data_IF_752115286020
#
_entry.id   IF_752115286020
#
_cell.length_a   1.000
_cell.length_b   1.000
_cell.length_c   1.000
_cell.angle_alpha   90.00
_cell.angle_beta   90.00
_cell.angle_gamma   90.00
#
_symmetry.space_group_name_H-M   'P 1'
#
loop_
_entity.id
_entity.type
_entity.pdbx_description
1 polymer ?
#
# COMPACT_ATOMS: atom_id res chain seq x y z
N UNK A 1 -67.04 3.29 -77.28
CA UNK A 1 -67.52 2.66 -75.88
C UNK A 1 -66.54 1.75 -75.32
N UNK A 2 -65.67 1.92 -74.62
CA UNK A 2 -65.25 1.01 -73.46
C UNK A 2 -64.15 2.00 -72.60
N UNK A 3 -64.76 1.57 -71.33
CA UNK A 3 -65.09 2.04 -69.78
C UNK A 3 -63.58 1.87 -69.38
N UNK A 4 -63.52 3.38 -68.39
CA UNK A 4 -62.18 3.31 -67.49
C UNK A 4 -62.52 2.32 -66.47
N UNK A 5 -61.66 1.16 -66.05
CA UNK A 5 -61.38 0.75 -65.29
C UNK A 5 -60.39 0.34 -64.34
N UNK A 6 -60.30 1.19 -63.19
CA UNK A 6 -58.89 1.50 -61.93
C UNK A 6 -58.52 -0.37 -61.46
N UNK A 7 -57.53 -0.21 -62.03
CA UNK A 7 -56.58 -1.58 -61.37
C UNK A 7 -56.21 -1.75 -59.75
N UNK A 8 -56.82 -1.60 -58.51
CA UNK A 8 -56.59 -1.75 -57.64
C UNK A 8 -55.65 -2.51 -57.36
N UNK A 9 -54.02 -2.31 -57.53
CA UNK A 9 -52.97 -2.63 -57.05
C UNK A 9 -53.21 -2.83 -55.64
N UNK A 10 -52.43 -4.57 -55.47
CA UNK A 10 -52.95 -4.17 -53.64
C UNK A 10 -51.46 -4.48 -53.35
N UNK A 11 -51.06 -3.26 -52.12
CA UNK A 11 -50.16 -3.33 -51.44
C UNK A 11 -49.45 -4.45 -51.42
N UNK A 12 -48.36 -4.91 -51.89
CA UNK A 12 -47.41 -5.97 -51.62
C UNK A 12 -46.12 -5.83 -49.97
N UNK A 13 -46.73 -6.37 -48.84
CA UNK A 13 -45.54 -6.15 -48.04
C UNK A 13 -44.80 -6.52 -48.37
N UNK A 14 -43.46 -5.75 -48.57
CA UNK A 14 -42.11 -6.17 -49.01
C UNK A 14 -41.80 -6.63 -47.38
N UNK A 15 -41.71 -7.84 -47.11
CA UNK A 15 -40.56 -8.11 -46.14
C UNK A 15 -39.61 -8.30 -46.56
N UNK A 16 -38.85 -7.30 -46.83
CA UNK A 16 -37.64 -7.71 -46.75
C UNK A 16 -36.52 -8.04 -46.02
N UNK A 17 -36.21 -9.90 -45.87
CA UNK A 17 -35.25 -9.74 -44.98
C UNK A 17 -34.49 -9.06 -44.26
N UNK A 18 -34.08 -8.81 -43.43
CA UNK A 18 -33.19 -8.27 -42.65
C UNK A 18 -32.08 -9.17 -42.28
N UNK A 19 -31.84 -9.70 -43.34
CA UNK A 19 -30.80 -10.93 -43.39
C UNK A 19 -29.28 -10.14 -43.69
N UNK A 20 -28.37 -10.50 -42.95
CA UNK A 20 -27.38 -10.03 -43.81
C UNK A 20 -26.74 -8.81 -43.12
N UNK A 21 -27.03 -7.91 -42.27
CA UNK A 21 -25.57 -7.05 -41.64
C UNK A 21 -25.88 -7.70 -40.02
N UNK A 22 -25.40 -8.70 -39.67
CA UNK A 22 -24.76 -9.16 -38.76
C UNK A 22 -23.21 -8.16 -38.88
N UNK A 23 -23.20 -6.94 -38.41
CA UNK A 23 -21.76 -6.61 -38.04
C UNK A 23 -20.60 -8.10 -37.33
N UNK A 24 -19.95 -8.59 -38.10
CA UNK A 24 -19.22 -9.25 -37.29
C UNK A 24 -18.26 -8.36 -36.16
N UNK A 25 -18.77 -8.55 -34.80
CA UNK A 25 -18.00 -8.37 -34.00
C UNK A 25 -16.94 -8.69 -33.72
N UNK A 26 -15.77 -8.28 -34.94
CA UNK A 26 -14.35 -8.92 -34.45
C UNK A 26 -14.39 -8.96 -33.01
N UNK A 27 -14.11 -10.14 -32.72
CA UNK A 27 -13.97 -10.66 -31.28
C UNK A 27 -12.29 -9.77 -31.48
N UNK A 28 -11.71 -9.27 -30.54
CA UNK A 28 -10.67 -8.84 -30.76
C UNK A 28 -10.12 -10.20 -29.60
N UNK A 29 -9.17 -11.18 -29.80
CA UNK A 29 -7.95 -11.89 -29.09
C UNK A 29 -7.75 -10.82 -27.68
N UNK A 30 -8.72 -11.14 -26.50
CA UNK A 30 -8.50 -10.39 -25.29
C UNK A 30 -7.54 -10.92 -24.47
N UNK A 31 -6.52 -9.86 -24.11
CA UNK A 31 -5.47 -10.46 -23.21
C UNK A 31 -6.10 -9.44 -21.80
N UNK A 32 -5.71 -10.20 -20.54
CA UNK A 32 -6.14 -9.55 -19.36
C UNK A 32 -5.22 -10.04 -18.10
N UNK A 33 -4.41 -8.43 -17.82
CA UNK A 33 -3.76 -8.96 -16.64
C UNK A 33 -4.81 -8.59 -15.23
N UNK A 34 -4.83 -9.13 -14.71
CA UNK A 34 -5.84 -8.69 -13.43
C UNK A 34 -5.09 -8.52 -12.31
N UNK A 35 -4.78 -7.89 -10.81
CA UNK A 35 -4.22 -7.92 -9.91
C UNK A 35 -5.49 -8.61 -8.73
N UNK A 36 -4.79 -9.38 -7.93
CA UNK A 36 -5.44 -9.37 -6.77
C UNK A 36 -4.82 -9.46 -5.65
N UNK A 37 -5.47 -9.22 -4.48
CA UNK A 37 -4.82 -9.47 -3.10
C UNK A 37 -5.34 -10.47 -2.47
N UNK A 38 -4.78 -11.01 -1.84
CA UNK A 38 -5.28 -12.42 -0.71
C UNK A 38 -6.37 -12.27 0.33
N UNK A 39 -6.04 -10.70 0.61
CA UNK A 39 -6.90 -9.97 2.22
C UNK A 39 -7.20 -8.63 1.15
N UNK A 40 -8.81 -8.15 1.30
CA UNK A 40 -9.37 -6.46 1.36
C UNK A 40 -8.62 -5.95 2.34
N UNK A 41 -7.74 -6.23 3.75
CA UNK A 41 -8.07 -5.68 4.53
C UNK A 41 -7.16 -6.19 5.21
N UNK A 42 -5.41 -5.53 5.83
CA UNK A 42 -4.32 -6.06 6.76
C UNK A 42 -4.30 -4.99 7.85
N UNK A 43 -3.11 -5.12 8.42
CA UNK A 43 -2.72 -4.57 9.34
C UNK A 43 -1.41 -3.70 9.39
N UNK A 44 -1.71 -2.63 9.87
CA UNK A 44 0.11 -2.26 10.00
C UNK A 44 1.19 -2.89 10.33
N UNK A 45 2.30 -3.64 9.65
CA UNK A 45 3.01 -4.45 10.25
C UNK A 45 2.95 -5.55 9.60
N UNK A 46 2.20 -5.56 8.83
CA UNK A 46 1.30 -7.58 8.27
C UNK A 46 2.17 -7.73 6.86
N UNK A 47 2.59 -8.83 6.54
CA UNK A 47 2.61 -9.43 5.24
C UNK A 47 1.44 -9.41 4.56
N UNK A 48 1.35 -9.26 3.05
CA UNK A 48 0.57 -9.43 2.11
C UNK A 48 0.95 -9.73 0.79
N UNK A 49 0.26 -10.65 0.09
CA UNK A 49 0.25 -11.22 -1.00
C UNK A 49 -0.56 -10.92 -1.97
N UNK A 50 0.25 -10.08 -3.15
CA UNK A 50 -0.26 -9.70 -4.28
C UNK A 50 -0.80 -10.68 -5.58
N UNK A 51 -1.31 -10.77 -6.06
CA UNK A 51 -1.05 -12.10 -7.24
C UNK A 51 -1.41 -11.14 -8.88
N UNK A 52 -0.94 -11.42 -9.82
CA UNK A 52 -0.96 -10.88 -10.97
C UNK A 52 -1.07 -12.22 -11.96
N UNK A 53 -2.66 -12.24 -12.80
CA UNK A 53 -2.47 -13.01 -13.32
C UNK A 53 -2.75 -12.67 -14.89
N UNK A 54 -1.75 -13.26 -15.74
CA UNK A 54 -2.15 -13.01 -16.86
C UNK A 54 -2.71 -14.13 -17.61
N UNK A 55 -3.86 -13.44 -17.93
CA UNK A 55 -4.67 -14.70 -19.15
C UNK A 55 -4.69 -14.03 -20.94
N UNK A 56 -5.21 -14.93 -21.52
CA UNK A 56 -5.24 -15.22 -22.81
C UNK A 56 -6.11 -16.19 -23.37
N UNK A 57 -6.83 -15.81 -24.36
CA UNK A 57 -7.09 -16.96 -25.31
C UNK A 57 -6.13 -17.47 -26.37
N UNK A 58 -4.77 -17.01 -26.68
CA UNK A 58 -3.96 -17.04 -27.45
C UNK A 58 -2.47 -17.47 -26.81
N UNK A 59 -1.95 -18.10 -27.34
CA UNK A 59 -0.45 -18.33 -26.91
C UNK A 59 0.50 -17.30 -26.75
N UNK A 60 1.23 -16.55 -25.42
CA UNK A 60 1.90 -15.95 -25.14
C UNK A 60 2.88 -16.25 -25.65
N UNK A 61 3.95 -15.26 -25.78
CA UNK A 61 5.60 -15.10 -26.18
C UNK A 61 6.21 -13.81 -25.64
N UNK A 62 5.33 -12.75 -24.66
CA UNK A 62 6.27 -12.37 -23.65
C UNK A 62 5.04 -11.29 -23.21
N UNK A 63 5.25 -10.61 -22.03
CA UNK A 63 4.89 -9.69 -21.17
C UNK A 63 5.82 -9.05 -20.64
N UNK A 64 5.48 -7.51 -20.55
CA UNK A 64 6.19 -6.54 -19.99
C UNK A 64 5.28 -5.08 -19.54
N UNK A 65 5.41 -5.28 -18.32
CA UNK A 65 4.62 -3.95 -17.77
C UNK A 65 4.89 -3.86 -16.43
N UNK A 66 4.47 -2.41 -15.69
CA UNK A 66 4.73 -2.09 -14.51
C UNK A 66 3.47 -1.99 -13.92
N UNK A 67 3.59 -2.12 -12.71
CA UNK A 67 2.98 -1.98 -11.06
C UNK A 67 3.21 -0.58 -10.64
N UNK A 68 1.96 0.13 -10.39
CA UNK A 68 2.17 1.05 -9.13
C UNK A 68 1.86 0.79 -7.78
N UNK A 69 2.13 1.24 -7.08
CA UNK A 69 1.57 1.21 -5.43
C UNK A 69 2.09 2.47 -5.00
N UNK A 70 1.41 2.89 -3.64
CA UNK A 70 2.08 4.00 -2.38
C UNK A 70 3.11 3.25 -1.73
N UNK A 71 4.47 3.89 -2.02
CA UNK A 71 5.57 3.47 -0.76
C UNK A 71 5.74 3.98 0.11
N UNK A 72 4.45 4.70 0.67
CA UNK A 72 4.65 5.24 1.44
C UNK A 72 3.50 4.05 2.60
N UNK A 73 3.03 3.74 2.05
CA UNK A 73 1.63 2.62 2.70
C UNK A 73 2.46 1.29 2.53
N UNK A 74 2.95 0.93 1.35
CA UNK A 74 3.71 -0.29 1.20
C UNK A 74 5.29 -0.68 0.78
N UNK A 75 5.59 -1.55 1.52
CA UNK A 75 7.05 -1.65 0.74
C UNK A 75 6.79 -3.40 0.00
N UNK A 76 7.68 -3.61 -1.01
CA UNK A 76 8.33 -4.60 -1.92
C UNK A 76 8.84 -5.53 -1.21
N UNK A 77 8.35 -6.79 -0.38
CA UNK A 77 9.98 -7.61 -0.02
C UNK A 77 10.24 -8.44 -0.93
N UNK A 78 9.51 -9.37 -1.33
CA UNK A 78 9.89 -10.65 -2.49
C UNK A 78 8.81 -10.78 -3.50
N UNK A 79 9.45 -11.40 -4.49
CA UNK A 79 8.63 -11.93 -5.52
C UNK A 79 8.97 -13.66 -5.27
N UNK A 80 8.52 -14.76 -5.33
CA UNK A 80 8.67 -16.31 -5.95
C UNK A 80 9.36 -16.53 -7.41
N UNK A 81 8.89 -15.13 -8.06
CA UNK A 81 9.58 -15.12 -9.51
C UNK A 81 10.55 -14.14 -9.75
N UNK A 82 11.91 -14.01 -10.56
CA UNK A 82 12.54 -13.37 -11.10
C UNK A 82 12.15 -12.61 -12.10
N UNK A 83 10.91 -12.36 -13.03
CA UNK A 83 10.14 -12.10 -13.53
C UNK A 83 9.40 -10.91 -13.50
N UNK A 84 9.61 -10.59 -11.59
CA UNK A 84 9.29 -9.22 -11.11
C UNK A 84 10.25 -8.67 -9.93
N UNK A 85 10.77 -7.61 -10.38
CA UNK A 85 11.27 -6.64 -9.97
C UNK A 85 11.14 -5.34 -9.48
N UNK A 86 11.59 -4.76 -8.47
CA UNK A 86 11.37 -3.13 -8.37
C UNK A 86 11.63 -2.74 -6.38
N UNK A 87 11.24 -1.73 -6.66
CA UNK A 87 11.23 -0.96 -4.86
C UNK A 87 10.51 0.78 -5.53
N UNK A 88 10.16 0.80 -4.12
CA UNK A 88 9.70 2.47 -4.38
C UNK A 88 8.56 2.75 -4.86
N UNK A 89 7.57 2.08 -5.16
CA UNK A 89 6.11 2.22 -5.52
C UNK A 89 5.89 1.45 -6.94
N UNK A 90 7.21 1.11 -7.74
CA UNK A 90 7.20 0.73 -8.98
C UNK A 90 7.68 -0.04 -8.75
N UNK A 91 6.82 -2.08 -9.60
CA UNK A 91 7.45 -2.87 -9.77
C UNK A 91 7.13 -2.96 -11.34
N UNK A 92 8.32 -3.43 -11.79
CA UNK A 92 8.56 -4.30 -13.43
C UNK A 92 8.11 -5.73 -13.45
N UNK A 93 7.04 -5.87 -14.48
CA UNK A 93 6.67 -7.16 -14.54
C UNK A 93 7.49 -7.73 -16.30
N UNK A 94 8.45 -8.60 -16.27
CA UNK A 94 9.27 -8.76 -17.52
C UNK A 94 9.42 -10.00 -17.68
N UNK A 95 8.50 -11.13 -19.19
CA UNK A 95 8.61 -12.49 -18.77
C UNK A 95 8.67 -12.93 -20.09
N UNK A 96 8.76 -14.30 -20.43
CA UNK A 96 8.68 -14.94 -21.67
C UNK A 96 7.74 -16.22 -21.43
N UNK A 97 6.62 -16.04 -22.44
CA UNK A 97 6.31 -17.59 -21.67
C UNK A 97 6.53 -19.00 -22.60
N UNK A 98 6.73 -19.76 -21.63
CA UNK A 98 6.54 -21.29 -22.60
C UNK A 98 5.81 -21.37 -23.54
N UNK A 99 6.36 -22.29 -24.78
CA UNK A 99 5.36 -22.72 -26.14
C UNK A 99 4.19 -23.14 -25.65
N UNK A 100 2.98 -22.76 -26.00
CA UNK A 100 1.88 -23.15 -25.56
C UNK A 100 0.91 -22.46 -24.18
N UNK A 101 1.73 -21.75 -23.14
CA UNK A 101 0.81 -21.10 -22.25
C UNK A 101 -0.05 -19.84 -23.19
N UNK A 102 -1.22 -20.08 -22.24
CA UNK A 102 -2.19 -19.26 -22.08
C UNK A 102 -2.57 -18.35 -21.26
N UNK A 103 -1.74 -18.96 -19.85
CA UNK A 103 -1.68 -17.96 -18.29
C UNK A 103 -0.74 -18.60 -17.86
N UNK A 104 -0.55 -17.07 -16.76
CA UNK A 104 0.77 -17.55 -15.67
C UNK A 104 0.32 -16.31 -14.47
N UNK A 105 1.00 -16.61 -13.50
CA UNK A 105 0.97 -16.14 -12.28
C UNK A 105 1.84 -16.23 -11.47
N UNK A 106 2.34 -14.62 -10.70
CA UNK A 106 2.74 -14.16 -10.66
C UNK A 106 2.35 -13.74 -8.90
N UNK A 107 3.23 -13.95 -7.93
CA UNK A 107 3.36 -13.81 -6.60
C UNK A 107 4.27 -12.59 -5.91
N UNK A 108 3.78 -11.76 -5.30
CA UNK A 108 4.44 -10.37 -4.90
C UNK A 108 3.76 -10.26 -3.24
N UNK A 109 5.09 -10.51 -2.47
CA UNK A 109 4.60 -10.10 -0.93
C UNK A 109 5.39 -9.18 -0.94
N UNK A 110 4.07 -7.96 -0.08
CA UNK A 110 4.81 -6.94 0.80
C UNK A 110 4.26 -6.62 2.11
N UNK A 111 4.38 -5.72 2.33
CA UNK A 111 5.04 -5.24 4.05
C UNK A 111 3.99 -3.76 4.01
N UNK A 112 2.84 -4.05 4.87
CA UNK A 112 2.43 -2.64 5.51
C UNK A 112 3.01 -2.01 6.10
N UNK A 113 3.38 -0.35 5.56
CA UNK A 113 4.15 0.25 6.86
C UNK A 113 3.39 1.26 6.98
N UNK A 114 2.31 1.68 6.73
CA UNK A 114 1.42 3.07 7.65
C UNK A 114 -0.17 2.53 7.23
N UNK A 115 -1.16 2.92 7.83
CA UNK A 115 -2.72 3.10 7.65
C UNK A 115 -3.07 3.76 6.40
N UNK A 116 -4.11 3.27 5.88
CA UNK A 116 -4.64 3.97 4.53
C UNK A 116 -5.15 2.94 3.42
N UNK A 117 -5.56 3.58 2.17
CA UNK A 117 -5.72 2.50 1.12
C UNK A 117 -4.35 2.61 0.18
N UNK A 118 -4.24 1.57 0.08
CA UNK A 118 -3.32 1.41 -1.42
C UNK A 118 -4.09 0.75 -2.21
N UNK A 119 -3.94 1.52 -3.59
CA UNK A 119 -4.28 0.81 -4.82
C UNK A 119 -3.00 0.47 -5.78
N UNK A 120 -3.39 -0.51 -6.66
CA UNK A 120 -2.13 -1.33 -7.63
C UNK A 120 -2.81 -1.08 -8.81
N UNK A 121 -1.91 -0.11 -9.70
CA UNK A 121 -2.78 0.07 -10.95
C UNK A 121 -1.47 -0.49 -11.93
N UNK A 122 -2.03 -1.22 -13.16
CA UNK A 122 -0.64 -1.72 -14.19
C UNK A 122 -0.78 -0.62 -15.49
N UNK A 123 0.20 -0.12 -15.66
CA UNK A 123 0.63 0.53 -16.91
C UNK A 123 1.83 0.30 -17.37
N UNK A 124 1.94 0.89 -18.68
CA UNK A 124 2.83 0.94 -19.85
C UNK A 124 2.97 -0.57 -20.15
N UNK A 125 2.05 -1.14 -20.51
CA UNK A 125 1.65 -2.90 -20.54
C UNK A 125 1.93 -3.32 -22.13
N UNK A 126 2.75 -4.03 -22.01
CA UNK A 126 2.72 -4.83 -23.76
C UNK A 126 3.09 -6.45 -23.92
N UNK A 127 2.00 -6.67 -24.51
CA UNK A 127 1.77 -8.20 -24.80
C UNK A 127 2.01 -9.16 -25.81
N UNK A 128 3.11 -9.47 -25.89
CA UNK A 128 3.54 -10.54 -27.71
C UNK A 128 2.53 -11.71 -27.39
N UNK A 129 2.11 -12.07 -28.85
CA UNK A 129 1.43 -13.46 -28.86
C UNK A 129 2.80 -14.18 -29.69
N UNK A 130 2.48 -15.66 -29.76
CA UNK A 130 3.36 -16.33 -30.37
C UNK A 130 3.39 -16.61 -31.53
N UNK A 131 2.40 -16.65 -32.30
CA UNK A 131 2.70 -17.20 -33.71
C UNK A 131 2.82 -15.99 -34.60
N UNK A 132 2.44 -15.17 -34.29
CA UNK A 132 2.26 -13.91 -35.69
C UNK A 132 3.57 -12.51 -35.15
N UNK A 133 3.96 -12.63 -33.70
CA UNK A 133 4.72 -12.25 -32.62
C UNK A 133 3.84 -10.63 -32.70
N UNK A 134 2.39 -10.58 -33.38
CA UNK A 134 1.97 -9.22 -32.69
C UNK A 134 1.53 -8.73 -31.22
N UNK A 135 1.74 -7.57 -31.24
CA UNK A 135 1.07 -7.35 -30.12
C UNK A 135 -0.19 -7.02 -29.89
N UNK A 136 -0.54 -7.46 -28.47
CA UNK A 136 -1.94 -7.91 -28.38
C UNK A 136 -2.52 -6.61 -27.38
N UNK A 137 -3.71 -6.82 -27.60
CA UNK A 137 -4.47 -5.37 -27.51
C UNK A 137 -4.40 -6.21 -25.68
N UNK A 138 -4.55 -5.18 -24.80
CA UNK A 138 -5.27 -5.88 -23.55
C UNK A 138 -5.98 -5.06 -22.41
N UNK A 139 -6.91 -5.81 -21.64
CA UNK A 139 -7.47 -5.01 -20.11
C UNK A 139 -6.74 -5.11 -19.70
N UNK A 140 -6.83 -4.42 -17.93
CA UNK A 140 -6.24 -4.38 -16.98
C UNK A 140 -7.25 -4.27 -15.80
N UNK A 141 -7.08 -5.18 -14.68
CA UNK A 141 -8.03 -4.95 -13.74
C UNK A 141 -7.12 -4.71 -12.64
N UNK A 142 -7.34 -3.65 -11.76
CA UNK A 142 -6.44 -3.05 -10.30
C UNK A 142 -6.96 -3.69 -9.58
N UNK A 143 -5.67 -3.28 -8.18
CA UNK A 143 -6.34 -4.04 -6.93
C UNK A 143 -6.08 -2.81 -5.97
N UNK A 144 -6.73 -3.48 -4.56
CA UNK A 144 -6.67 -2.42 -3.58
C UNK A 144 -6.52 -3.78 -1.99
N UNK A 145 -5.79 -3.08 -1.38
CA UNK A 145 -6.18 -3.20 0.06
C UNK A 145 -6.26 -1.87 1.11
N UNK A 146 -6.39 -2.21 1.53
CA UNK A 146 -6.78 -1.11 3.05
C UNK A 146 -5.86 -1.63 4.42
N UNK A 147 -5.05 -0.36 4.95
CA UNK A 147 -4.58 -0.83 6.01
C UNK A 147 -4.76 -0.29 7.21
N UNK A 148 -5.05 -0.68 8.55
CA UNK A 148 -5.95 -0.52 9.45
C UNK A 148 -4.69 -0.65 10.65
N UNK A 149 -4.69 0.17 11.67
CA UNK A 149 -4.12 -0.13 12.83
C UNK A 149 -4.32 -1.76 13.18
N UNK A 150 -2.85 -2.27 14.30
CA UNK A 150 -3.22 -3.11 14.55
C UNK A 150 -3.33 -3.20 16.33
N UNK A 151 -5.02 -3.27 16.11
CA UNK A 151 -5.31 -2.63 17.65
C UNK A 151 -5.01 -3.91 18.86
N UNK A 152 -4.41 -5.19 18.25
CA UNK A 152 -3.83 -6.42 18.89
C UNK A 152 -2.80 -6.02 19.90
N UNK A 153 -1.93 -4.99 18.74
CA UNK A 153 -0.77 -4.47 19.80
C UNK A 153 -1.42 -3.33 21.38
N UNK A 154 -0.53 -3.48 22.10
CA UNK A 154 -0.69 -3.03 23.10
C UNK A 154 -0.03 -1.50 22.93
N UNK A 155 -1.34 -0.69 23.39
CA UNK A 155 -1.85 0.73 23.49
C UNK A 155 -0.82 1.58 24.03
N UNK A 156 -0.13 0.54 25.11
CA UNK A 156 0.37 1.64 26.36
C UNK A 156 1.71 2.43 26.11
N UNK A 157 1.69 3.07 26.73
CA UNK A 157 2.90 4.44 26.12
C UNK A 157 3.15 4.85 28.14
N UNK A 158 2.84 4.60 28.70
CA UNK A 158 3.33 4.99 29.95
C UNK A 158 4.74 4.41 30.16
N UNK A 159 5.59 5.40 31.34
CA UNK A 159 6.90 5.39 31.69
C UNK A 159 6.32 4.33 32.55
N UNK A 160 7.27 3.35 33.04
CA UNK A 160 7.25 2.26 34.44
C UNK A 160 8.21 3.31 35.63
N UNK A 161 9.30 3.86 34.98
CA UNK A 161 9.99 4.16 35.80
C UNK A 161 11.11 5.52 34.65
N UNK A 162 11.34 6.53 35.44
CA UNK A 162 12.10 7.45 35.26
C UNK A 162 13.27 7.58 36.02
N UNK A 163 14.67 7.75 35.24
CA UNK A 163 15.95 8.31 36.26
C UNK A 163 16.51 9.26 35.64
N UNK A 164 16.38 10.34 36.88
CA UNK A 164 17.65 11.52 36.46
C UNK A 164 18.79 11.45 37.01
N UNK A 165 19.41 12.08 36.51
CA UNK A 165 21.22 12.19 37.43
C UNK A 165 22.30 13.02 36.17
N UNK A 166 22.32 14.41 37.19
CA UNK A 166 22.68 14.14 38.70
C UNK A 166 21.41 14.73 38.97
N UNK A 167 20.86 15.24 40.41
CA UNK A 167 19.94 15.44 40.79
C UNK A 167 18.78 14.81 41.37
N UNK A 168 17.49 15.30 41.40
CA UNK A 168 16.21 14.53 41.71
C UNK A 168 14.81 15.37 41.08
N UNK A 169 13.83 14.33 40.90
CA UNK A 169 12.78 15.74 40.68
C UNK A 169 12.32 16.33 41.54
N UNK A 170 11.33 17.09 41.39
CA UNK A 170 10.77 17.82 42.75
C UNK A 170 9.76 16.85 43.03
N UNK A 171 9.09 16.18 42.35
CA UNK A 171 8.40 14.86 43.42
C UNK A 171 8.07 14.17 42.56
N UNK A 172 8.33 12.82 43.42
CA UNK A 172 8.18 11.55 42.90
C UNK A 172 7.54 10.98 41.58
N UNK A 173 8.06 10.40 40.65
CA UNK A 173 7.54 9.81 39.62
C UNK A 173 6.40 9.17 39.44
N UNK A 174 5.48 9.57 38.56
CA UNK A 174 3.86 8.89 38.88
C UNK A 174 4.08 8.81 36.67
N UNK A 175 3.64 7.00 36.38
CA UNK A 175 3.23 6.77 35.06
C UNK A 175 2.05 7.44 34.57
N UNK A 176 0.71 8.47 35.32
CA UNK A 176 -0.09 9.12 35.05
C UNK A 176 0.47 10.86 34.90
N UNK A 177 1.80 10.94 35.10
CA UNK A 177 1.75 12.62 34.58
C UNK A 177 3.32 12.75 34.17
N UNK A 178 2.78 13.69 33.49
CA UNK A 178 3.33 13.83 31.92
C UNK A 178 4.53 15.54 31.98
N UNK A 179 4.04 15.62 33.18
CA UNK A 179 5.08 17.03 33.39
C UNK A 179 5.88 16.95 34.80
N UNK A 180 7.23 17.38 34.87
CA UNK A 180 8.19 17.18 35.86
C UNK A 180 8.65 18.32 36.06
N UNK A 181 9.32 19.35 37.27
CA UNK A 181 10.34 19.85 37.50
C UNK A 181 11.10 19.20 38.19
N UNK A 182 12.79 19.90 37.50
CA UNK A 182 13.75 19.64 38.72
C UNK A 182 14.80 20.95 38.95
N UNK A 183 15.38 20.80 39.67
CA UNK A 183 16.85 21.85 40.04
C UNK A 183 17.96 21.02 39.96
N UNK A 184 18.92 21.42 39.07
CA UNK A 184 20.25 21.63 39.02
C UNK A 184 21.20 22.62 39.88
N UNK A 185 22.44 21.96 39.91
CA UNK A 185 24.15 23.21 40.17
C UNK A 185 24.09 23.78 39.13
N UNK A 186 24.45 24.89 39.32
CA UNK A 186 25.63 25.72 38.03
C UNK A 186 25.95 25.05 37.56
N UNK A 187 26.84 24.25 37.72
CA UNK A 187 28.22 23.79 37.27
C UNK A 187 27.63 22.46 36.49
N UNK A 188 26.49 21.50 36.44
CA UNK A 188 25.72 20.78 35.86
C UNK A 188 25.77 21.29 34.26
N UNK A 189 26.27 20.66 33.56
CA UNK A 189 26.22 20.97 32.35
C UNK A 189 25.32 19.82 31.17
N UNK A 190 24.96 18.73 31.57
CA UNK A 190 24.64 17.77 30.82
C UNK A 190 23.57 17.05 32.08
N UNK A 191 22.88 16.06 31.48
CA UNK A 191 21.91 15.48 32.17
C UNK A 191 21.98 14.08 31.75
N UNK A 192 21.74 13.24 32.22
CA UNK A 192 21.29 11.48 31.95
C UNK A 192 20.57 11.18 32.14
N UNK A 193 19.60 10.71 30.99
CA UNK A 193 17.87 10.63 31.66
C UNK A 193 18.21 8.83 31.27
N UNK A 194 17.41 8.22 31.46
CA UNK A 194 16.67 6.96 31.47
C UNK A 194 15.44 6.36 31.71
N UNK A 195 14.51 6.44 30.58
CA UNK A 195 13.78 6.11 30.43
C UNK A 195 12.81 4.43 30.36
N UNK A 196 12.28 4.16 31.38
CA UNK A 196 11.87 2.58 31.13
C UNK A 196 10.09 2.46 30.52
N UNK A 197 10.06 1.98 29.75
CA UNK A 197 8.65 1.92 29.20
C UNK A 197 7.42 0.87 29.76
N UNK A 198 6.45 1.18 30.47
CA UNK A 198 5.26 -0.08 31.04
C UNK A 198 5.19 -1.33 30.30
N UNK A 199 5.48 -1.09 28.31
CA UNK A 199 5.18 -1.89 27.58
C UNK A 199 6.91 -1.93 27.02
N UNK A 200 7.70 -3.49 27.08
CA UNK A 200 8.65 -3.43 26.63
C UNK A 200 8.87 -3.63 24.96
N UNK A 201 7.99 -3.49 24.20
CA UNK A 201 7.73 -2.76 22.88
C UNK A 201 7.43 -1.55 22.57
N UNK A 202 7.33 -0.77 23.35
CA UNK A 202 7.41 0.42 23.00
C UNK A 202 8.54 0.94 22.47
N UNK A 203 9.10 1.80 21.72
CA UNK A 203 10.21 3.04 21.42
C UNK A 203 10.09 4.17 22.32
N UNK A 204 11.18 4.67 23.07
CA UNK A 204 11.99 5.67 23.79
C UNK A 204 12.26 6.65 23.22
N UNK A 205 12.58 8.20 22.41
CA UNK A 205 13.20 8.65 22.37
C UNK A 205 13.18 9.79 23.19
N UNK A 206 14.47 10.28 23.47
CA UNK A 206 14.61 11.42 24.37
C UNK A 206 15.30 12.60 23.67
N UNK A 207 14.87 13.60 23.49
CA UNK A 207 14.57 14.81 22.71
C UNK A 207 15.19 15.93 23.69
N UNK A 208 16.69 16.22 23.69
CA UNK A 208 17.37 17.51 24.56
C UNK A 208 17.91 18.69 23.58
N UNK A 209 17.94 19.68 23.78
CA UNK A 209 18.82 20.53 22.91
C UNK A 209 20.07 21.25 23.89
N UNK A 210 21.13 19.90 23.38
CA UNK A 210 22.68 20.22 23.47
C UNK A 210 22.49 20.21 25.24
N UNK A 211 23.93 21.25 25.48
CA UNK A 211 24.03 21.64 26.95
C UNK A 211 23.11 22.21 27.88
N UNK A 212 23.06 22.38 28.73
CA UNK A 212 22.15 22.73 29.93
C UNK A 212 22.32 24.47 30.19
N UNK A 213 21.35 25.40 29.70
CA UNK A 213 21.62 26.81 29.62
C UNK A 213 21.31 27.13 30.70
N UNK A 214 21.51 28.49 31.34
CA UNK A 214 21.34 29.33 32.76
C UNK A 214 19.98 29.34 32.53
N UNK A 215 19.17 28.99 33.49
CA UNK A 215 17.87 29.31 34.07
C UNK A 215 16.96 28.10 32.75
N UNK A 216 15.84 28.40 32.65
CA UNK A 216 14.76 27.01 32.10
C UNK A 216 15.54 26.31 30.82
N UNK A 217 15.33 24.66 30.99
CA UNK A 217 15.86 23.83 29.92
C UNK A 217 14.92 23.22 29.76
N UNK A 218 13.86 22.77 28.50
CA UNK A 218 13.00 21.89 28.28
C UNK A 218 13.54 20.53 27.47
N UNK A 219 13.06 19.41 28.04
CA UNK A 219 13.49 18.26 27.86
C UNK A 219 12.43 17.58 27.34
N UNK A 220 12.37 16.53 26.60
CA UNK A 220 11.16 16.09 26.04
C UNK A 220 11.23 14.06 25.87
N UNK A 221 10.49 13.59 26.27
CA UNK A 221 10.47 12.01 26.31
C UNK A 221 9.06 11.41 25.40
N UNK A 222 9.41 10.98 24.08
CA UNK A 222 8.54 10.44 23.68
C UNK A 222 8.16 8.98 23.49
N UNK A 223 7.39 8.43 23.93
CA UNK A 223 7.00 6.96 24.05
C UNK A 223 6.26 6.65 22.85
N UNK A 224 6.35 5.83 22.09
CA UNK A 224 5.46 5.06 20.64
C UNK A 224 5.23 3.44 21.33
N UNK A 225 4.36 3.60 21.01
CA UNK A 225 3.66 1.60 21.63
C UNK A 225 4.04 1.20 20.39
N UNK A 226 3.66 0.01 20.15
CA UNK A 226 3.99 -1.08 19.01
C UNK A 226 2.59 -0.62 18.05
N UNK A 227 1.26 -0.71 18.59
CA UNK A 227 0.08 0.12 17.99
C UNK A 227 0.30 1.43 17.75
N UNK A 228 1.28 2.14 17.66
CA UNK A 228 1.08 3.62 17.30
C UNK A 228 0.81 4.94 17.64
N UNK A 229 0.29 4.55 18.97
CA UNK A 229 0.01 5.40 20.08
C UNK A 229 1.55 5.98 20.59
N UNK A 230 0.78 7.74 20.89
CA UNK A 230 2.34 8.48 21.40
C UNK A 230 1.86 9.14 22.38
N UNK A 231 2.75 9.39 23.26
CA UNK A 231 2.79 10.36 24.78
C UNK A 231 4.06 10.77 25.40
N UNK A 232 3.80 11.80 25.18
CA UNK A 232 5.19 13.07 25.98
C UNK A 232 5.19 13.08 27.36
N UNK A 233 6.55 13.10 27.83
CA UNK A 233 6.78 13.47 29.38
C UNK A 233 7.98 14.43 28.93
N UNK A 234 7.00 16.10 29.81
CA UNK A 234 8.12 16.87 29.52
C UNK A 234 8.84 17.37 30.85
N UNK A 235 10.20 17.44 30.71
CA UNK A 235 10.75 17.70 32.29
C UNK A 235 11.86 19.48 32.26
N UNK A 236 10.92 20.05 32.81
CA UNK A 236 11.61 21.40 33.07
C UNK A 236 13.03 21.16 34.12
N UNK A 237 13.94 21.99 33.75
CA UNK A 237 15.59 21.90 34.31
C UNK A 237 15.76 22.95 34.56
N UNK A 238 15.53 23.50 35.95
CA UNK A 238 16.09 24.91 36.31
C UNK A 238 17.10 24.95 36.89
N UNK A 239 18.28 25.74 36.19
CA UNK A 239 19.65 25.91 36.27
C UNK A 239 20.07 27.17 37.22
#
# INVERSE_FOLDING_TARGET
MRRKHYLIIPLFVIVILAGLLFGMRSMAKEVEIVLTTEKEEVKKGDELTVLVEVNSETKLKAVSAYISYDDTKLEYVKSESSSIIGAAGVLQLEDTFIEGEVHKSYEITMRALDTGICDFEIYDSVMEEFEENQVLKMTTAPARVTIVENQQQSSETRLQELLVFPGNLEEEFSPDKYSYTMIVEKEVKELILSAYPMDESAVVEIEQDGALKEGENQIKIVVTSLAGTISEYNITVIK
#
